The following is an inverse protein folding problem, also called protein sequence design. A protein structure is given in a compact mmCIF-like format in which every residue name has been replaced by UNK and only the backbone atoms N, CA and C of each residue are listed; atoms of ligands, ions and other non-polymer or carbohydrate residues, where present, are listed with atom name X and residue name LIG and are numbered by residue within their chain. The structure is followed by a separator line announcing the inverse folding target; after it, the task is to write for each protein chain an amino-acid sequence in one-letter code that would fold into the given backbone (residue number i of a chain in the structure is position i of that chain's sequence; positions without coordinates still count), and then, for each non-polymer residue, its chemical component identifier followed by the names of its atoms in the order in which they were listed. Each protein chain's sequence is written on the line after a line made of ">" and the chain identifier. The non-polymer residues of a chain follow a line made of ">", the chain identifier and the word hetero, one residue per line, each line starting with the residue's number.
data_IF_934261615517
#
_entry.id   IF_934261615517
#
_cell.length_a   1.000
_cell.length_b   1.000
_cell.length_c   1.000
_cell.angle_alpha   90.00
_cell.angle_beta   90.00
_cell.angle_gamma   90.00
#
_symmetry.space_group_name_H-M   'P 1'
#
loop_
_entity.id
_entity.type
_entity.pdbx_description
1 polymer ?
#
# COMPACT_ATOMS: atom_id res chain seq x y z
N UNK A 1 -21.25 -11.37 9.66
CA UNK A 1 -19.60 -11.37 8.84
C UNK A 1 -18.42 -10.81 9.97
N UNK A 2 -17.59 -11.03 10.48
CA UNK A 2 -16.52 -10.95 11.59
C UNK A 2 -16.13 -9.62 10.50
N UNK A 3 -15.69 -8.38 10.90
CA UNK A 3 -15.31 -7.42 10.41
C UNK A 3 -14.12 -7.43 10.18
N UNK A 4 -14.02 -7.21 8.77
CA UNK A 4 -12.50 -6.92 7.88
C UNK A 4 -11.80 -6.09 8.35
N UNK A 5 -12.07 -5.16 9.62
CA UNK A 5 -10.96 -4.08 9.96
C UNK A 5 -10.04 -4.74 10.67
N UNK A 6 -10.71 -5.98 11.35
CA UNK A 6 -10.06 -6.84 13.07
C UNK A 6 -9.16 -8.00 11.97
N UNK A 7 -9.90 -8.41 10.95
CA UNK A 7 -9.22 -9.47 10.58
C UNK A 7 -8.22 -9.31 9.70
N UNK A 8 -7.69 -7.96 9.03
CA UNK A 8 -6.49 -7.79 8.41
C UNK A 8 -5.48 -7.66 9.33
N UNK A 9 -4.67 -8.69 8.45
CA UNK A 9 -2.94 -8.79 9.42
C UNK A 9 -2.17 -8.61 8.18
N UNK A 10 -0.77 -8.17 8.48
CA UNK A 10 0.55 -8.60 7.63
C UNK A 10 0.79 -10.19 7.33
N UNK A 11 0.60 -10.50 6.10
CA UNK A 11 0.83 -11.48 5.12
C UNK A 11 1.81 -11.53 4.52
N UNK A 12 3.09 -12.33 4.96
CA UNK A 12 4.45 -12.43 3.76
C UNK A 12 4.58 -13.50 3.27
N UNK A 13 3.73 -14.88 2.91
CA UNK A 13 4.02 -15.60 2.56
C UNK A 13 2.98 -15.98 1.65
N UNK A 14 3.23 -16.63 0.21
CA UNK A 14 2.37 -16.59 -0.66
C UNK A 14 2.45 -17.75 -1.77
N UNK A 15 1.41 -18.00 -2.09
CA UNK A 15 1.49 -19.67 -2.63
C UNK A 15 2.09 -19.38 -4.11
N UNK A 16 2.21 -17.95 -4.38
CA UNK A 16 2.50 -17.95 -6.11
C UNK A 16 1.70 -17.87 -6.78
N UNK A 17 0.45 -18.76 -6.77
CA UNK A 17 -1.16 -18.34 -7.24
C UNK A 17 -0.95 -16.70 -7.81
N UNK A 18 -1.36 -16.50 -9.61
CA UNK A 18 -1.57 -15.36 -9.81
C UNK A 18 -3.04 -14.24 -9.01
N UNK A 19 -3.19 -13.72 -8.71
CA UNK A 19 -4.37 -12.60 -8.95
C UNK A 19 -5.04 -12.23 -9.69
N UNK A 20 -6.35 -12.36 -10.23
CA UNK A 20 -7.24 -12.30 -11.23
C UNK A 20 -7.38 -10.81 -11.40
N UNK A 21 -7.80 -10.45 -12.80
CA UNK A 21 -7.62 -9.24 -13.40
C UNK A 21 -8.79 -8.26 -12.79
N UNK A 22 -9.86 -9.28 -12.41
CA UNK A 22 -10.92 -8.33 -11.78
C UNK A 22 -10.58 -8.35 -9.82
N UNK A 23 -10.11 -8.87 -9.84
CA UNK A 23 -9.00 -8.70 -8.29
C UNK A 23 -8.72 -7.53 -8.20
N UNK A 24 -7.39 -6.99 -9.13
CA UNK A 24 -6.77 -6.58 -9.48
C UNK A 24 -7.61 -4.88 -9.68
N UNK A 25 -8.68 -4.94 -10.48
CA UNK A 25 -9.31 -4.10 -10.83
C UNK A 25 -10.31 -3.46 -9.13
N UNK A 26 -10.58 -4.52 -8.26
CA UNK A 26 -11.90 -4.60 -7.35
C UNK A 26 -10.86 -3.44 -6.49
N UNK A 27 -9.32 -4.01 -5.76
CA UNK A 27 -8.61 -3.51 -5.07
C UNK A 27 -8.19 -2.08 -6.06
N UNK A 28 -7.87 -1.49 -6.85
CA UNK A 28 -7.20 -0.47 -7.36
C UNK A 28 -8.50 0.45 -7.09
N UNK A 29 -10.07 -0.27 -7.21
CA UNK A 29 -11.42 0.82 -6.89
C UNK A 29 -11.25 1.13 -5.39
N UNK A 30 -11.41 0.34 -4.87
CA UNK A 30 -11.24 0.24 -2.97
C UNK A 30 -10.00 1.34 -3.19
N UNK A 31 -8.73 1.42 -3.35
CA UNK A 31 -7.70 2.46 -3.49
C UNK A 31 -8.71 3.87 -3.71
N UNK A 32 -8.84 4.04 -4.80
CA UNK A 32 -9.26 5.24 -5.59
C UNK A 32 -11.17 5.95 -4.29
N UNK A 33 -11.18 5.21 -3.55
CA UNK A 33 -12.74 5.31 -2.86
C UNK A 33 -12.25 5.80 -1.63
N UNK A 34 -10.67 6.09 -1.59
CA UNK A 34 -9.75 6.84 -0.17
C UNK A 34 -10.87 8.38 -0.09
N UNK A 35 -10.63 8.77 1.08
CA UNK A 35 -11.16 10.10 1.14
C UNK A 35 -9.39 10.66 0.88
N UNK A 36 -9.48 12.23 0.43
CA UNK A 36 -8.37 12.44 0.18
C UNK A 36 -8.48 14.73 1.04
N UNK A 37 -7.59 15.42 0.99
CA UNK A 37 -7.36 16.62 1.16
C UNK A 37 -8.44 17.57 0.34
N UNK A 38 -9.58 17.75 0.41
CA UNK A 38 -10.57 18.49 -0.75
C UNK A 38 -10.80 17.72 -1.85
N UNK A 39 -10.85 16.43 -1.94
CA UNK A 39 -10.96 15.61 -2.78
C UNK A 39 -9.91 15.18 -4.11
N UNK A 40 -9.09 15.93 -3.77
CA UNK A 40 -7.68 16.40 -4.84
C UNK A 40 -7.29 14.97 -5.77
N UNK A 41 -7.61 13.95 -4.99
CA UNK A 41 -6.80 12.77 -5.42
C UNK A 41 -5.84 12.35 -5.88
N UNK A 42 -4.57 12.76 -5.33
CA UNK A 42 -3.36 13.02 -5.62
C UNK A 42 -2.25 11.87 -5.99
N UNK A 43 -3.45 10.03 -5.59
CA UNK A 43 -2.72 8.83 -6.00
C UNK A 43 -2.50 8.83 -7.09
N UNK A 44 -1.20 7.90 -7.58
CA UNK A 44 -1.70 7.11 -9.04
C UNK A 44 -1.24 5.37 -8.37
N UNK A 45 -1.30 4.62 -8.94
CA UNK A 45 -1.32 3.44 -8.87
C UNK A 45 -0.47 2.59 -10.23
N UNK A 46 0.70 2.11 -9.54
CA UNK A 46 1.38 1.06 -10.92
C UNK A 46 1.36 -0.15 -10.20
N UNK A 47 0.97 -1.05 -10.95
CA UNK A 47 0.68 -2.61 -10.89
C UNK A 47 2.03 -3.57 -11.63
N UNK A 48 2.29 -3.86 -10.37
CA UNK A 48 3.63 -4.53 -10.82
C UNK A 48 3.25 -6.21 -10.54
N UNK A 49 3.36 -6.77 -11.87
CA UNK A 49 3.35 -8.18 -11.71
C UNK A 49 4.57 -9.02 -12.22
N UNK A 50 5.04 -8.44 -13.12
CA UNK A 50 6.33 -8.74 -13.83
C UNK A 50 7.44 -9.69 -12.97
N UNK A 51 7.81 -10.22 -13.38
CA UNK A 51 8.38 -11.66 -12.33
C UNK A 51 10.30 -10.84 -11.64
N UNK A 52 10.63 -10.27 -12.51
CA UNK A 52 12.31 -9.76 -12.88
C UNK A 52 12.11 -8.28 -11.94
N UNK A 53 10.59 -7.48 -12.35
CA UNK A 53 10.52 -6.11 -11.62
C UNK A 53 10.34 -6.23 -10.27
N UNK A 54 9.59 -7.62 -9.53
CA UNK A 54 8.90 -7.91 -8.14
C UNK A 54 10.10 -8.27 -7.72
N UNK A 55 11.27 -8.93 -8.55
CA UNK A 55 12.49 -10.09 -7.93
C UNK A 55 13.70 -8.36 -7.50
N UNK A 56 13.31 -7.50 -8.46
CA UNK A 56 13.99 -6.37 -8.07
C UNK A 56 13.95 -5.78 -6.74
N UNK A 57 12.73 -5.33 -6.61
CA UNK A 57 12.22 -4.33 -5.80
C UNK A 57 12.03 -5.02 -4.49
N UNK A 58 11.97 -6.48 -4.73
CA UNK A 58 12.65 -7.05 -3.19
C UNK A 58 14.37 -6.69 -2.79
N UNK A 59 14.86 -6.15 -3.27
CA UNK A 59 16.55 -6.32 -3.33
C UNK A 59 16.50 -4.69 -2.29
N UNK A 60 15.23 -3.94 -2.59
CA UNK A 60 15.57 -2.65 -2.44
C UNK A 60 15.50 -2.21 -0.93
N UNK A 61 15.43 -3.58 -0.16
CA UNK A 61 15.78 -3.28 1.52
C UNK A 61 15.00 -4.62 2.39
N UNK A 62 15.08 -4.53 3.54
CA UNK A 62 15.30 -6.00 4.42
C UNK A 62 13.37 -5.97 4.92
N UNK A 63 12.84 -5.11 4.08
CA UNK A 63 11.29 -5.76 4.70
C UNK A 63 10.38 -5.64 3.14
N UNK A 64 10.96 -5.73 2.08
CA UNK A 64 10.55 -6.20 0.93
C UNK A 64 10.60 -7.87 0.28
N UNK A 65 11.26 -8.23 1.11
CA UNK A 65 11.92 -9.91 0.27
C UNK A 65 10.86 -10.65 0.20
N UNK A 66 9.35 -10.73 0.95
CA UNK A 66 8.20 -11.27 0.56
C UNK A 66 7.76 -11.08 -1.40
N UNK A 67 8.17 -9.85 -1.75
CA UNK A 67 7.91 -9.75 -3.38
C UNK A 67 8.85 -10.79 -4.17
N UNK A 68 9.91 -12.17 -3.57
CA UNK A 68 10.06 -13.03 -4.05
C UNK A 68 8.93 -13.93 -4.18
N UNK A 69 7.90 -14.19 -3.42
CA UNK A 69 6.78 -15.10 -3.65
C UNK A 69 5.58 -14.20 -4.15
N UNK A 70 5.27 -12.93 -4.01
CA UNK A 70 4.36 -12.16 -3.98
C UNK A 70 3.85 -12.37 -5.42
N UNK A 71 2.65 -12.84 -6.13
CA UNK A 71 2.53 -12.13 -7.76
C UNK A 71 2.18 -11.67 -8.06
N UNK A 72 2.28 -10.16 -7.31
CA UNK A 72 1.61 -8.78 -7.28
C UNK A 72 2.21 -7.29 -6.49
N UNK A 73 2.82 -6.69 -7.48
CA UNK A 73 2.81 -5.56 -6.18
C UNK A 73 2.04 -4.24 -6.56
N UNK A 74 1.20 -3.42 -5.61
CA UNK A 74 0.80 -2.12 -5.94
C UNK A 74 1.79 -0.97 -5.56
N UNK A 75 2.10 -0.12 -6.12
CA UNK A 75 2.65 0.36 -5.76
C UNK A 75 1.84 1.57 -6.13
N UNK A 76 1.39 2.77 -4.28
CA UNK A 76 0.68 3.67 -4.63
C UNK A 76 1.78 5.00 -4.49
N UNK A 77 1.43 5.64 -5.58
CA UNK A 77 2.33 6.74 -5.77
C UNK A 77 1.48 8.00 -5.57
N UNK A 78 2.34 9.39 -5.38
CA UNK A 78 1.63 10.21 -5.00
C UNK A 78 1.97 11.36 -6.32
N UNK A 79 0.67 12.28 -6.69
CA UNK A 79 1.41 12.93 -7.66
C UNK A 79 1.70 14.70 -7.01
N UNK A 80 2.96 14.94 -7.35
CA UNK A 80 2.82 16.53 -6.04
C UNK A 80 2.68 17.75 -7.00
N UNK A 81 2.07 17.49 -8.19
CA UNK A 81 1.94 18.28 -8.93
C UNK A 81 0.10 18.93 -8.20
N UNK A 82 -0.46 17.63 -8.03
CA UNK A 82 -1.65 18.02 -7.28
C UNK A 82 -1.87 18.79 -5.97
N UNK A 83 -0.54 19.12 -5.33
CA UNK A 83 -0.53 19.68 -4.15
C UNK A 83 -1.10 21.13 -4.14
N UNK A 84 -1.48 21.52 -3.28
CA UNK A 84 -2.56 23.06 -3.62
C UNK A 84 -1.26 23.92 -2.94
N UNK A 85 -1.39 24.72 -3.52
CA UNK A 85 -0.68 26.03 -3.17
C UNK A 85 -0.48 26.12 -1.77
N UNK A 86 -1.59 26.16 -1.25
CA UNK A 86 -1.74 26.95 0.32
C UNK A 86 -1.03 25.59 1.66
N UNK A 87 -0.80 24.75 0.76
CA UNK A 87 -0.40 23.63 1.36
C UNK A 87 0.83 22.73 0.86
N UNK A 88 1.60 23.55 0.11
CA UNK A 88 2.53 23.52 -0.22
C UNK A 88 3.96 23.36 0.89
N UNK A 89 4.86 21.74 0.81
CA UNK A 89 5.81 21.43 1.81
C UNK A 89 5.07 21.08 2.80
N UNK A 90 3.91 21.02 3.19
CA UNK A 90 2.66 19.94 4.22
C UNK A 90 2.35 18.62 3.55
N UNK A 91 3.03 18.32 2.78
CA UNK A 91 2.87 16.69 2.10
C UNK A 91 1.83 15.81 2.56
N UNK A 92 0.22 16.18 2.47
CA UNK A 92 -1.02 16.01 2.78
C UNK A 92 -1.26 14.72 1.89
N UNK A 93 -0.48 14.49 0.90
CA UNK A 93 -0.49 13.40 -0.31
C UNK A 93 0.25 12.42 0.57
N UNK A 94 0.66 12.19 2.01
CA UNK A 94 1.26 11.07 2.34
C UNK A 94 -0.11 10.44 2.48
N UNK A 95 -0.71 11.26 3.52
CA UNK A 95 -2.46 10.95 4.12
C UNK A 95 -2.91 10.20 3.30
N UNK A 96 -3.39 11.04 2.23
CA UNK A 96 -4.61 11.10 1.01
C UNK A 96 -3.50 9.23 0.84
N UNK A 97 -2.87 9.04 0.23
CA UNK A 97 -2.25 7.57 -0.11
C UNK A 97 -2.30 7.00 0.82
N UNK A 98 -1.94 7.10 2.08
CA UNK A 98 -1.83 5.77 2.94
C UNK A 98 -3.36 5.83 3.41
N UNK A 99 -4.62 6.57 2.76
CA UNK A 99 -5.66 6.59 3.26
C UNK A 99 -6.09 5.54 2.07
N UNK A 100 -5.84 5.32 0.95
CA UNK A 100 -5.55 4.56 -0.24
C UNK A 100 -5.04 3.26 -0.09
N UNK A 101 -4.10 2.86 0.00
CA UNK A 101 -3.25 2.04 0.59
C UNK A 101 -4.09 1.27 1.75
N UNK A 102 -4.64 1.97 3.18
CA UNK A 102 -5.25 0.71 3.85
C UNK A 102 -6.60 0.37 3.28
N UNK A 103 -6.84 0.95 2.25
CA UNK A 103 -8.41 0.25 1.57
C UNK A 103 -8.17 -0.68 0.82
N UNK A 104 -7.26 -0.57 -0.25
CA UNK A 104 -6.46 -1.63 -0.83
C UNK A 104 -6.42 -2.78 0.11
N UNK A 105 -5.76 -2.44 1.32
CA UNK A 105 -5.26 -3.99 2.20
C UNK A 105 -6.62 -4.38 2.71
N UNK A 106 -7.35 -3.35 3.13
CA UNK A 106 -9.08 -4.03 3.73
C UNK A 106 -9.59 -4.89 2.27
N UNK A 107 -9.81 -3.80 1.01
CA UNK A 107 -9.86 -5.53 0.18
C UNK A 107 -9.44 -6.29 -0.27
N UNK A 108 -8.63 -5.95 -0.11
CA UNK A 108 -7.57 -7.74 -0.30
C UNK A 108 -7.81 -8.64 1.03
N UNK A 109 -8.07 -8.07 2.37
CA UNK A 109 -8.86 -9.22 3.17
C UNK A 109 -10.31 -9.84 2.72
N UNK A 110 -11.05 -8.76 1.75
CA UNK A 110 -12.78 -9.09 2.26
C UNK A 110 -12.27 -9.88 0.69
N UNK A 111 -11.28 -10.45 -0.17
CA UNK A 111 -11.00 -10.81 -1.42
C UNK A 111 -10.48 -12.17 -0.97
N UNK A 112 -9.98 -12.48 0.34
CA UNK A 112 -9.43 -13.49 0.64
C UNK A 112 -7.97 -13.60 0.58
N UNK A 113 -7.40 -12.47 0.04
CA UNK A 113 -5.81 -12.23 -0.67
C UNK A 113 -5.38 -11.78 0.86
N UNK A 114 -4.08 -12.38 0.89
CA UNK A 114 -2.74 -11.79 1.76
C UNK A 114 -2.47 -10.69 1.90
N UNK A 115 -2.09 -9.17 2.15
CA UNK A 115 -1.22 -8.53 2.26
C UNK A 115 -0.10 -7.65 3.15
N UNK A 116 0.49 -7.05 2.46
CA UNK A 116 1.45 -6.32 3.72
C UNK A 116 2.29 -5.36 3.25
N UNK A 117 2.09 -4.16 3.70
CA UNK A 117 2.48 -2.44 3.97
C UNK A 117 4.06 -2.44 3.49
N UNK A 118 4.72 -1.87 2.62
CA UNK A 118 6.16 -1.78 2.75
C UNK A 118 6.44 -0.37 2.72
N UNK A 119 6.33 0.08 3.54
CA UNK A 119 7.10 1.43 3.78
C UNK A 119 7.85 2.14 2.52
N UNK A 120 8.08 2.51 1.76
CA UNK A 120 8.75 3.11 0.66
C UNK A 120 9.06 4.86 1.18
N UNK A 121 8.82 5.44 0.70
CA UNK A 121 8.32 7.10 1.48
C UNK A 121 8.13 7.13 3.01
N UNK A 122 9.46 7.78 3.43
CA UNK A 122 10.41 9.12 3.14
C UNK A 122 11.38 8.13 3.11
N UNK A 123 11.80 6.99 3.09
CA UNK A 123 13.39 6.11 2.78
C UNK A 123 13.78 6.68 1.32
N UNK A 124 15.13 7.62 1.14
CA UNK A 124 15.48 7.67 0.03
C UNK A 124 15.90 6.57 -0.62
N UNK A 125 16.86 5.73 0.38
CA UNK A 125 17.26 4.77 -0.61
C UNK A 125 16.56 3.11 -1.55
N UNK A 126 14.73 3.69 -0.84
CA UNK A 126 13.85 2.78 -1.39
C UNK A 126 13.19 3.54 -2.38
N UNK A 127 12.31 4.50 -2.17
CA UNK A 127 11.76 5.18 -2.86
C UNK A 127 12.47 6.00 -4.39
N UNK A 128 13.60 6.52 -4.43
CA UNK A 128 14.29 6.83 -5.27
C UNK A 128 14.75 5.62 -6.60
N UNK A 129 15.17 4.66 -6.15
CA UNK A 129 15.67 3.64 -6.88
C UNK A 129 14.23 2.91 -7.46
N UNK A 130 13.21 2.68 -6.55
CA UNK A 130 11.34 2.47 -6.81
C UNK A 130 11.33 3.43 -8.27
N UNK A 131 11.18 4.64 -8.03
CA UNK A 131 11.16 5.70 -8.92
C UNK A 131 12.17 5.11 -10.31
N UNK A 132 13.08 5.38 -10.35
CA UNK A 132 13.91 4.91 -11.18
C UNK A 132 13.45 3.66 -11.83
N UNK A 133 13.76 2.67 -11.70
CA UNK A 133 12.87 1.10 -11.51
C UNK A 133 11.63 1.10 -12.63
N UNK A 134 10.71 2.04 -12.09
CA UNK A 134 9.76 2.07 -12.70
C UNK A 134 9.28 3.39 -13.46
N UNK A 135 10.34 3.94 -14.04
CA UNK A 135 10.56 4.63 -14.99
C UNK A 135 9.53 6.10 -14.89
N UNK A 136 9.39 6.14 -13.68
CA UNK A 136 8.05 7.54 -12.92
C UNK A 136 9.00 8.35 -13.28
N UNK A 137 8.01 9.67 -13.62
CA UNK A 137 7.92 11.31 -14.02
C UNK A 137 8.56 11.63 -12.50
N UNK A 138 9.40 12.94 -12.61
CA UNK A 138 9.64 14.06 -11.24
C UNK A 138 8.22 14.13 -9.95
N UNK A 139 8.03 14.70 -10.66
CA UNK A 139 6.31 14.69 -10.31
C UNK A 139 5.77 13.66 -9.39
N UNK A 140 6.10 12.12 -10.05
CA UNK A 140 5.68 11.32 -9.15
C UNK A 140 6.00 10.07 -8.15
N UNK A 141 5.82 10.71 -7.05
CA UNK A 141 6.52 9.75 -5.78
C UNK A 141 5.81 8.75 -5.54
N UNK A 142 6.62 7.56 -5.35
CA UNK A 142 6.64 5.88 -4.74
C UNK A 142 5.92 6.70 -3.27
N UNK A 143 4.73 6.08 -2.28
CA UNK A 143 4.64 7.00 -1.42
C UNK A 143 4.73 5.26 -0.34
N UNK A 144 4.07 4.30 -0.80
CA UNK A 144 4.26 2.68 -0.28
C UNK A 144 3.81 1.43 -1.36
N UNK A 145 4.43 0.63 -1.05
CA UNK A 145 4.47 -0.64 -1.36
C UNK A 145 3.95 -1.79 -1.09
N UNK A 146 2.58 -2.33 -1.74
CA UNK A 146 1.56 -2.95 -1.11
C UNK A 146 2.13 -4.87 -1.83
N UNK A 147 2.95 -5.65 -1.14
CA UNK A 147 2.50 -6.88 -1.57
C UNK A 147 1.17 -7.51 -1.50
N UNK A 148 1.10 -8.21 -2.38
CA UNK A 148 -0.45 -8.91 -2.54
C UNK A 148 -0.40 -10.65 -3.11
N UNK A 149 -1.15 -11.17 -2.80
CA UNK A 149 -1.49 -12.56 -3.02
C UNK A 149 -1.89 -13.54 -2.08
N UNK A 150 -2.38 -15.15 -2.92
CA UNK A 150 -2.79 -15.69 -1.96
C UNK A 150 -2.23 -16.41 -1.10
N UNK A 151 -2.74 -16.21 0.31
CA UNK A 151 -1.59 -16.23 1.46
C UNK A 151 -1.51 -17.83 1.48
N UNK A 152 -0.13 -18.03 1.94
CA UNK A 152 0.34 -19.36 1.86
C UNK A 152 0.17 -19.99 3.92
N UNK A 153 0.18 -18.91 4.94
CA UNK A 153 -0.22 -18.70 6.10
C UNK A 153 -0.86 -18.54 6.78
N UNK A 154 -1.07 -19.38 7.55
CA UNK A 154 -2.09 -18.41 8.83
C UNK A 154 -1.66 -17.42 9.74
N UNK A 155 -2.50 -16.49 9.88
CA UNK A 155 -1.93 -15.16 10.86
C UNK A 155 -3.08 -14.69 11.45
N UNK A 156 -2.91 -15.03 13.09
CA UNK A 156 -4.27 -14.08 13.85
C UNK A 156 -4.11 -13.33 13.92
N UNK A 157 -4.80 -12.49 13.74
CA UNK A 157 -5.02 -11.26 14.22
C UNK A 157 -5.13 -10.88 15.41
N UNK A 158 -4.16 -9.95 15.84
CA UNK A 158 -4.40 -9.55 17.31
C UNK A 158 -4.86 -8.11 17.66
N UNK A 159 -5.43 -8.67 19.09
CA UNK A 159 -5.99 -7.42 19.77
C UNK A 159 -5.22 -6.45 20.43
N UNK A 160 -5.43 -5.21 19.53
CA UNK A 160 -4.62 -3.98 19.78
C UNK A 160 -5.05 -3.20 20.33
N UNK A 161 -6.46 -2.97 20.57
CA UNK A 161 -6.92 -2.17 21.77
C UNK A 161 -6.54 -2.14 23.21
N UNK A 162 -6.32 -0.75 23.37
CA UNK A 162 -5.56 -0.45 24.69
C UNK A 162 -6.19 1.47 24.72
N UNK A 163 -6.76 0.49 26.11
CA UNK A 163 -7.60 2.09 26.76
C UNK A 163 -6.28 2.80 27.38
N UNK A 164 -5.19 2.94 27.68
CA UNK A 164 -4.47 4.02 27.91
C UNK A 164 -4.21 4.66 26.86
N UNK A 165 -4.51 4.86 26.21
CA UNK A 165 -4.59 5.41 24.44
C UNK A 165 -5.36 6.59 24.48
N UNK A 166 -6.81 6.75 24.98
CA UNK A 166 -7.63 6.86 25.22
C UNK A 166 -8.00 8.06 26.06
N UNK A 167 -7.97 9.43 25.28
CA UNK A 167 -8.03 10.85 26.10
C UNK A 167 -9.30 11.29 25.90
N UNK A 168 -10.09 11.81 26.47
CA UNK A 168 -11.95 12.59 26.37
C UNK A 168 -11.38 13.81 26.87
N UNK A 169 -11.78 15.08 25.83
CA UNK A 169 -11.88 16.00 25.52
C UNK A 169 -10.19 16.75 25.80
N UNK A 170 -9.98 16.29 26.71
CA UNK A 170 -8.22 16.40 27.10
C UNK A 170 -7.12 15.99 26.80
N UNK A 171 -6.15 15.82 26.71
CA UNK A 171 -4.94 14.75 27.00
C UNK A 171 -4.37 14.76 28.66
#
# INVERSE_FOLDING_TARGET
>A
MPNIIFQRTSIRKYTGENVSPEQIETLLKAGMAAPSARNIQPWEFVVVQDRETLDTISEFGSFAHMLKEAPLAIVVCADTDKEMPVQAGKHYWIQDCSAATQNIMLQATELELGSVWIGTFPKEEMYKPLAELLGLPKNIIPVTTISIGHPSEEVTPKNKFDKGKLHFDKW
#
